data_IF_544851900367
#
_entry.id   IF_544851900367
#
_cell.length_a   1.000
_cell.length_b   1.000
_cell.length_c   1.000
_cell.angle_alpha   90.00
_cell.angle_beta   90.00
_cell.angle_gamma   90.00
#
_symmetry.space_group_name_H-M   'P 1'
#
loop_
_entity.id
_entity.type
_entity.pdbx_description
1 polymer ?
#
# COMPACT_ATOMS: atom_id res chain seq x y z
N UNK A 1 -36.41 52.35 -47.86
CA UNK A 1 -36.42 52.53 -46.31
C UNK A 1 -35.93 50.97 -45.59
N UNK A 2 -34.98 50.66 -45.46
CA UNK A 2 -34.63 49.41 -45.27
C UNK A 2 -34.25 49.10 -43.50
N UNK A 3 -35.19 48.46 -42.87
CA UNK A 3 -35.22 48.54 -41.25
C UNK A 3 -34.33 46.73 -41.24
N UNK A 4 -33.42 47.21 -40.66
CA UNK A 4 -32.09 46.08 -39.99
C UNK A 4 -33.13 45.84 -38.63
N UNK A 5 -33.09 44.01 -38.79
CA UNK A 5 -33.58 43.83 -37.38
C UNK A 5 -32.88 43.24 -37.29
N UNK A 6 -32.81 43.45 -35.50
CA UNK A 6 -31.58 42.67 -34.78
C UNK A 6 -31.68 41.77 -33.89
N UNK A 7 -30.37 41.13 -34.82
CA UNK A 7 -29.79 39.57 -33.74
C UNK A 7 -30.34 39.64 -32.47
N UNK A 8 -31.39 39.10 -31.94
CA UNK A 8 -31.03 38.70 -30.26
C UNK A 8 -29.97 37.57 -30.47
N UNK A 9 -29.18 37.96 -30.07
CA UNK A 9 -28.08 37.09 -29.58
C UNK A 9 -28.25 36.42 -28.07
N UNK A 10 -29.16 35.45 -28.27
CA UNK A 10 -29.34 34.18 -26.78
C UNK A 10 -27.66 34.06 -26.50
N UNK A 11 -26.88 34.93 -25.94
CA UNK A 11 -25.46 34.94 -25.07
C UNK A 11 -26.64 33.58 -23.90
N UNK A 12 -26.09 32.31 -24.52
CA UNK A 12 -26.54 31.51 -23.34
C UNK A 12 -25.03 30.89 -22.53
N UNK A 13 -24.82 31.60 -21.47
CA UNK A 13 -23.55 31.99 -20.52
C UNK A 13 -23.65 30.48 -20.53
N UNK A 14 -22.72 29.42 -21.04
CA UNK A 14 -22.40 27.86 -20.35
C UNK A 14 -21.99 28.32 -19.05
N UNK A 15 -22.39 28.42 -18.25
CA UNK A 15 -22.53 27.95 -16.96
C UNK A 15 -21.71 26.60 -16.64
N UNK A 16 -21.14 26.32 -17.38
CA UNK A 16 -20.44 24.62 -16.72
C UNK A 16 -19.77 24.76 -15.82
N UNK A 17 -20.41 23.99 -14.48
CA UNK A 17 -19.63 24.11 -13.49
C UNK A 17 -18.23 23.43 -13.40
N UNK A 18 -17.04 23.71 -13.97
CA UNK A 18 -15.91 23.72 -13.68
C UNK A 18 -15.99 22.42 -12.36
N UNK A 19 -16.19 21.18 -12.32
CA UNK A 19 -15.62 20.27 -12.14
C UNK A 19 -14.32 20.10 -11.81
N UNK A 20 -13.64 20.77 -11.05
CA UNK A 20 -12.34 20.87 -10.53
C UNK A 20 -12.25 19.30 -9.93
N UNK A 21 -11.78 18.24 -10.78
CA UNK A 21 -11.41 16.64 -10.06
C UNK A 21 -10.32 17.20 -9.54
N UNK A 22 -10.73 17.37 -8.08
CA UNK A 22 -9.81 16.87 -6.92
C UNK A 22 -8.64 15.99 -7.15
N UNK A 23 -7.78 16.26 -7.70
CA UNK A 23 -7.02 15.99 -7.53
C UNK A 23 -6.25 14.54 -6.99
N UNK A 24 -6.51 13.37 -7.05
CA UNK A 24 -5.53 12.40 -5.65
C UNK A 24 -4.30 13.14 -5.15
N UNK A 25 -4.14 12.90 -3.52
CA UNK A 25 -2.73 13.17 -3.29
C UNK A 25 -1.99 12.40 -3.64
N UNK A 26 -2.00 11.05 -3.56
CA UNK A 26 -1.35 10.23 -4.13
C UNK A 26 -1.04 10.15 -5.30
N UNK A 27 0.59 10.13 -5.22
CA UNK A 27 1.14 9.45 -6.72
C UNK A 27 1.42 8.20 -6.97
N UNK A 28 2.31 7.57 -6.31
CA UNK A 28 2.49 5.95 -6.49
C UNK A 28 2.61 5.71 -4.84
N UNK A 29 2.35 4.11 -5.02
CA UNK A 29 3.03 2.88 -4.13
C UNK A 29 3.93 1.99 -4.92
N UNK A 30 4.85 1.90 -3.77
CA UNK A 30 6.09 1.39 -3.54
C UNK A 30 5.78 -0.13 -2.66
N UNK A 31 5.44 -1.19 -2.79
CA UNK A 31 5.34 -2.38 -2.66
C UNK A 31 5.95 -3.53 -2.67
N UNK A 32 6.20 -3.78 -1.50
CA UNK A 32 7.72 -5.28 -1.00
C UNK A 32 7.19 -6.09 -0.40
N UNK A 33 7.91 -7.13 -0.59
CA UNK A 33 7.68 -7.81 0.95
C UNK A 33 9.00 -8.78 1.10
N UNK A 34 9.34 -9.43 2.09
CA UNK A 34 10.44 -10.06 2.19
C UNK A 34 9.99 -11.36 3.23
N UNK A 35 10.56 -12.43 2.72
CA UNK A 35 10.22 -13.95 3.52
C UNK A 35 11.37 -13.87 4.82
N UNK A 36 11.00 -14.39 5.69
CA UNK A 36 12.14 -14.39 6.67
C UNK A 36 11.82 -15.79 7.20
N UNK A 37 12.51 -16.70 7.02
CA UNK A 37 13.44 -18.14 6.88
C UNK A 37 14.10 -18.14 8.37
N UNK A 38 13.44 -19.36 9.37
CA UNK A 38 14.52 -19.61 10.66
C UNK A 38 15.90 -19.83 10.45
N UNK A 39 16.84 -19.31 11.02
CA UNK A 39 18.34 -19.94 10.93
C UNK A 39 17.64 -21.32 11.21
N UNK A 40 17.63 -22.05 12.62
CA UNK A 40 17.49 -22.86 13.49
C UNK A 40 16.97 -23.91 12.99
N UNK A 41 17.30 -25.27 12.86
CA UNK A 41 16.73 -26.36 12.59
C UNK A 41 15.72 -26.76 13.81
N UNK A 42 14.24 -27.09 13.37
CA UNK A 42 13.06 -27.23 14.18
C UNK A 42 13.29 -28.08 15.60
N UNK A 43 13.01 -27.39 16.28
CA UNK A 43 12.95 -28.59 17.52
C UNK A 43 12.06 -29.60 17.01
N UNK A 44 12.65 -30.82 17.61
CA UNK A 44 12.03 -32.10 18.44
C UNK A 44 10.78 -32.41 19.28
N UNK A 45 10.18 -31.54 19.00
CA UNK A 45 8.61 -32.12 20.13
C UNK A 45 8.19 -33.23 20.84
N UNK A 46 8.74 -33.86 21.98
CA UNK A 46 8.13 -35.21 22.53
C UNK A 46 6.48 -35.28 22.29
N UNK A 47 5.77 -35.67 21.63
CA UNK A 47 4.64 -36.10 21.80
C UNK A 47 4.68 -37.19 23.21
N UNK A 48 2.85 -37.45 23.77
CA UNK A 48 2.51 -38.34 24.25
C UNK A 48 2.81 -40.02 23.79
N UNK A 49 2.88 -39.79 22.08
CA UNK A 49 2.70 -41.57 21.56
C UNK A 49 4.08 -41.79 21.95
N UNK A 50 4.88 -41.09 22.17
CA UNK A 50 6.61 -41.32 21.82
C UNK A 50 7.23 -40.93 20.05
N UNK A 51 6.47 -40.60 19.22
CA UNK A 51 6.79 -39.89 18.11
C UNK A 51 7.11 -38.73 18.20
N UNK A 52 8.50 -38.42 17.41
CA UNK A 52 8.57 -36.96 17.55
C UNK A 52 8.16 -36.11 16.27
N UNK A 53 7.48 -34.89 16.41
CA UNK A 53 6.55 -34.19 15.59
C UNK A 53 7.70 -33.06 15.13
N UNK A 54 8.02 -32.83 13.89
CA UNK A 54 9.02 -31.75 13.46
C UNK A 54 8.29 -30.29 13.53
N UNK A 55 8.60 -29.63 14.41
CA UNK A 55 7.35 -28.33 14.38
C UNK A 55 7.68 -27.64 12.81
N UNK A 56 6.90 -27.23 12.03
CA UNK A 56 7.41 -26.88 11.02
C UNK A 56 7.51 -24.97 11.17
N UNK A 57 8.60 -24.88 10.30
CA UNK A 57 9.27 -23.37 10.66
C UNK A 57 8.43 -22.76 10.15
N UNK A 58 8.13 -21.58 11.15
CA UNK A 58 6.78 -20.42 10.59
C UNK A 58 7.92 -19.51 9.78
N UNK A 59 7.75 -19.44 8.53
CA UNK A 59 8.17 -18.50 7.43
C UNK A 59 6.87 -16.70 8.43
N UNK A 60 7.88 -16.03 8.58
CA UNK A 60 7.73 -14.79 8.37
C UNK A 60 7.53 -14.18 7.36
N UNK A 61 6.71 -12.93 6.70
CA UNK A 61 6.58 -12.25 5.69
C UNK A 61 6.61 -10.99 6.41
N UNK A 62 7.37 -10.06 6.29
CA UNK A 62 7.87 -8.40 6.30
C UNK A 62 6.85 -7.55 4.97
N UNK A 63 6.35 -6.84 5.08
CA UNK A 63 5.77 -5.86 4.21
C UNK A 63 6.56 -4.74 4.19
N UNK A 64 7.28 -4.32 3.06
CA UNK A 64 7.54 -2.83 2.94
C UNK A 64 7.10 -2.02 2.05
N UNK A 65 6.25 -1.02 2.57
CA UNK A 65 5.23 -0.50 1.75
C UNK A 65 5.40 1.04 1.76
N UNK A 66 5.51 1.86 0.45
CA UNK A 66 5.84 3.41 0.97
C UNK A 66 4.74 3.69 0.03
N UNK A 67 4.70 5.06 -0.03
CA UNK A 67 3.45 6.49 -1.08
C UNK A 67 4.28 7.24 -0.80
N UNK A 68 4.47 7.68 -1.99
CA UNK A 68 4.77 8.97 -2.48
C UNK A 68 3.52 9.70 -2.63
N UNK A 69 3.29 10.86 -2.08
CA UNK A 69 2.37 11.95 -1.89
C UNK A 69 3.05 13.06 -2.49
N UNK A 70 2.09 14.38 -3.32
CA UNK A 70 2.34 15.65 -3.37
C UNK A 70 3.02 16.34 -2.18
N UNK A 71 3.78 17.03 -2.48
CA UNK A 71 4.31 18.05 -1.27
C UNK A 71 3.13 18.82 -1.01
N UNK A 72 3.12 18.81 0.67
CA UNK A 72 2.19 19.26 1.45
C UNK A 72 0.47 18.58 1.70
N UNK A 73 0.59 17.00 1.07
CA UNK A 73 -0.69 16.26 1.41
C UNK A 73 -0.48 15.82 2.69
N UNK A 74 -1.42 16.22 3.32
CA UNK A 74 -2.02 15.65 4.53
C UNK A 74 -2.95 14.67 4.04
N UNK A 75 -2.58 13.15 4.47
CA UNK A 75 -3.84 11.61 4.72
C UNK A 75 -3.69 11.11 5.98
N UNK A 76 -5.06 10.94 6.23
CA UNK A 76 -5.23 10.16 7.05
C UNK A 76 -5.30 8.61 6.95
N UNK A 77 -4.91 7.56 7.05
CA UNK A 77 -5.19 5.87 6.54
C UNK A 77 -6.16 5.71 7.35
N UNK A 78 -6.60 4.92 7.30
CA UNK A 78 -8.46 4.40 7.54
C UNK A 78 -8.70 2.87 7.25
N UNK A 79 -8.27 2.07 6.30
CA UNK A 79 -7.50 0.39 6.39
C UNK A 79 -7.17 0.12 5.32
N UNK A 80 -6.43 -0.79 5.47
CA UNK A 80 -5.22 -1.61 4.31
C UNK A 80 -5.55 -2.90 4.74
N UNK A 81 -5.60 -3.55 3.15
CA UNK A 81 -6.24 -4.90 3.00
C UNK A 81 -4.77 -5.31 2.14
N UNK A 82 -4.39 -6.45 2.57
CA UNK A 82 -3.08 -7.26 1.64
C UNK A 82 -3.65 -8.65 1.73
N UNK A 83 -3.43 -9.26 0.39
CA UNK A 83 -3.53 -10.38 -0.23
C UNK A 83 -5.56 -10.73 0.37
N UNK A 84 -6.43 -9.85 0.12
CA UNK A 84 -7.81 -10.03 0.57
C UNK A 84 -7.65 -9.30 2.52
N UNK A 85 -6.70 -9.64 3.00
CA UNK A 85 -6.96 -9.65 4.70
C UNK A 85 -6.37 -8.26 5.09
N UNK A 86 -7.84 -8.24 6.28
CA UNK A 86 -7.63 -6.70 6.43
C UNK A 86 -6.29 -6.83 7.54
N UNK A 87 -5.57 -5.43 7.54
CA UNK A 87 -4.49 -5.54 8.81
C UNK A 87 -4.26 -4.17 9.70
N UNK A 88 -4.03 -3.89 10.68
CA UNK A 88 -3.85 -2.94 11.26
C UNK A 88 -2.30 -2.77 10.94
N UNK A 89 -2.64 -0.68 10.71
CA UNK A 89 -1.67 -0.15 10.04
C UNK A 89 -1.92 1.26 10.50
N UNK A 90 -0.29 1.72 10.33
CA UNK A 90 -0.59 3.47 10.68
C UNK A 90 0.30 3.98 9.39
N UNK A 91 0.30 5.39 9.39
CA UNK A 91 1.49 5.90 8.55
C UNK A 91 2.60 6.29 9.44
N UNK A 92 4.12 6.46 9.04
CA UNK A 92 5.28 7.02 9.75
C UNK A 92 5.59 7.76 8.71
N UNK A 93 6.40 8.67 8.57
CA UNK A 93 7.00 9.64 7.97
C UNK A 93 8.61 8.95 7.59
N UNK A 94 8.75 9.08 6.40
CA UNK A 94 10.32 8.70 5.70
C UNK A 94 11.09 9.91 5.57
N UNK A 95 12.24 9.99 6.28
CA UNK A 95 12.93 11.06 6.71
C UNK A 95 14.46 11.17 5.36
N UNK A 96 14.42 10.62 4.71
CA UNK A 96 15.12 10.84 3.40
C UNK A 96 14.62 9.63 2.10
N UNK A 97 14.96 10.01 0.93
CA UNK A 97 15.15 9.30 -0.08
C UNK A 97 16.64 9.01 -0.78
N UNK A 98 16.69 8.22 -1.58
CA UNK A 98 16.20 6.80 -1.84
C UNK A 98 16.30 6.02 -0.31
N UNK A 99 15.03 5.31 -0.33
CA UNK A 99 15.19 4.26 0.68
C UNK A 99 15.82 2.41 -0.18
N UNK A 100 16.81 1.69 0.92
CA UNK A 100 17.09 1.05 0.07
C UNK A 100 17.48 0.15 1.30
N UNK A 101 17.22 -1.50 0.20
CA UNK A 101 17.09 -2.44 1.63
C UNK A 101 18.08 -3.25 1.25
N UNK A 102 19.11 -3.41 2.04
CA UNK A 102 20.40 -4.22 1.75
C UNK A 102 19.94 -5.92 2.66
N UNK A 103 20.08 -7.00 1.54
CA UNK A 103 19.89 -8.62 1.78
C UNK A 103 21.11 -8.79 1.84
N UNK A 104 21.24 -9.56 3.06
CA UNK A 104 22.41 -10.49 3.53
C UNK A 104 22.14 -11.96 3.22
N UNK A 105 22.69 -12.78 2.19
CA UNK A 105 22.21 -14.18 2.11
C UNK A 105 23.86 -14.65 2.20
N UNK A 106 24.05 -15.84 3.37
CA UNK A 106 25.27 -16.72 3.93
C UNK A 106 25.77 -16.91 2.10
N UNK A 107 27.16 -16.40 2.71
CA UNK A 107 27.75 -17.05 1.29
C UNK A 107 27.71 -16.36 -0.14
N UNK A 108 27.14 -15.49 0.07
CA UNK A 108 26.86 -14.57 -1.14
C UNK A 108 27.61 -13.23 -0.70
N UNK A 109 27.25 -12.16 -1.86
CA UNK A 109 27.64 -10.42 -1.85
C UNK A 109 26.32 -10.28 -1.68
N UNK A 110 26.39 -8.91 -1.01
CA UNK A 110 25.16 -8.02 -0.23
C UNK A 110 24.39 -7.70 -1.92
N UNK A 111 22.80 -8.34 -1.97
CA UNK A 111 22.17 -7.53 -2.84
C UNK A 111 21.42 -6.12 -2.18
N UNK A 112 21.46 -5.59 -3.08
CA UNK A 112 20.72 -4.15 -2.50
C UNK A 112 19.65 -3.52 -3.54
N UNK A 113 18.14 -3.45 -3.11
CA UNK A 113 17.54 -2.95 -3.81
C UNK A 113 16.91 -1.69 -3.74
N UNK A 114 16.87 -0.72 -4.31
CA UNK A 114 16.50 0.46 -4.65
C UNK A 114 15.01 0.03 -4.08
N UNK A 115 14.68 0.97 -2.54
CA UNK A 115 12.50 0.44 -2.76
C UNK A 115 12.08 1.63 -3.39
N UNK A 116 12.52 3.21 -2.92
CA UNK A 116 11.81 4.19 -3.42
C UNK A 116 13.05 4.92 -3.36
N UNK A 117 13.08 5.75 -5.31
CA UNK A 117 14.28 6.10 -6.00
C UNK A 117 14.15 7.57 -5.38
N UNK A 118 15.44 8.23 -5.19
CA UNK A 118 15.82 9.41 -4.63
C UNK A 118 14.26 10.86 -5.51
N UNK A 119 13.71 11.56 -4.39
CA UNK A 119 12.45 12.08 -4.85
C UNK A 119 12.63 13.06 -3.77
N UNK A 120 11.77 14.64 -4.46
CA UNK A 120 11.39 15.54 -3.31
C UNK A 120 9.83 15.42 -2.89
N UNK A 121 9.24 14.71 -3.32
CA UNK A 121 8.28 14.30 -2.86
C UNK A 121 8.18 13.55 -1.50
N UNK A 122 7.11 14.17 -1.17
CA UNK A 122 6.64 13.96 0.65
C UNK A 122 6.84 11.67 0.62
N UNK A 123 7.31 11.10 1.41
CA UNK A 123 7.27 9.80 1.30
C UNK A 123 6.90 9.34 2.53
N UNK A 124 5.94 8.52 2.69
CA UNK A 124 5.53 8.02 3.98
C UNK A 124 5.56 6.21 3.87
N UNK A 125 5.88 5.38 4.99
CA UNK A 125 5.87 4.54 5.16
C UNK A 125 4.57 3.68 5.76
N UNK A 126 3.96 2.83 5.14
CA UNK A 126 3.05 1.84 6.23
C UNK A 126 3.10 0.89 6.57
N UNK A 127 3.42 1.56 7.67
CA UNK A 127 3.46 0.15 9.31
C UNK A 127 2.77 -0.92 9.10
N UNK A 128 2.79 -1.97 8.88
CA UNK A 128 1.73 -2.80 8.68
C UNK A 128 2.24 -3.73 10.69
N UNK A 129 1.39 -3.84 11.25
CA UNK A 129 0.74 -4.80 12.55
C UNK A 129 0.37 -5.91 12.51
N UNK A 130 -0.74 -5.99 12.55
CA UNK A 130 -1.68 -7.19 12.80
C UNK A 130 -2.60 -7.78 11.57
N UNK A 131 -2.93 -8.67 11.46
CA UNK A 131 -4.20 -8.81 11.11
C UNK A 131 -5.16 -8.96 11.71
N UNK A 132 -6.26 -8.28 11.04
CA UNK A 132 -7.45 -8.62 11.61
C UNK A 132 -8.40 -9.22 11.42
N UNK A 133 -8.80 -10.09 12.52
CA UNK A 133 -9.33 -11.58 12.27
C UNK A 133 -10.86 -11.34 12.29
N UNK A 134 -11.58 -10.30 12.83
CA UNK A 134 -13.01 -10.08 12.93
C UNK A 134 -12.98 -8.69 12.10
N UNK A 135 -13.16 -8.34 10.82
CA UNK A 135 -13.50 -6.68 10.75
C UNK A 135 -14.58 -6.15 10.99
N UNK A 136 -15.08 -4.84 11.50
CA UNK A 136 -15.93 -4.24 11.69
C UNK A 136 -16.74 -4.00 10.95
N UNK A 137 -15.76 -3.50 9.44
CA UNK A 137 -16.30 -3.11 8.20
C UNK A 137 -16.70 -3.88 7.28
N UNK A 138 -18.18 -4.37 6.80
CA UNK A 138 -18.30 -4.78 5.28
C UNK A 138 -18.23 -3.77 4.18
N UNK A 139 -17.16 -4.19 3.07
CA UNK A 139 -17.32 -3.65 2.18
C UNK A 139 -17.83 -3.50 1.07
N UNK A 140 -18.05 -2.20 0.01
CA UNK A 140 -19.32 -2.43 -0.74
C UNK A 140 -18.98 -3.25 -1.80
N UNK A 141 -19.53 -3.85 -2.65
CA UNK A 141 -19.38 -4.66 -3.93
C UNK A 141 -18.36 -4.32 -4.99
N UNK A 142 -18.16 -3.27 -4.87
CA UNK A 142 -17.29 -2.64 -5.51
C UNK A 142 -15.55 -2.58 -4.87
N UNK A 143 -15.37 -2.25 -4.05
CA UNK A 143 -14.17 -2.35 -2.96
C UNK A 143 -13.96 -3.95 -2.83
N UNK A 144 -15.01 -4.39 -2.27
CA UNK A 144 -14.46 -6.04 -2.13
C UNK A 144 -14.05 -7.14 -3.46
N UNK A 145 -14.80 -5.98 -4.94
CA UNK A 145 -13.95 -6.47 -6.01
C UNK A 145 -12.85 -5.90 -6.25
N UNK A 146 -12.37 -5.01 -5.55
CA UNK A 146 -11.25 -4.33 -5.51
C UNK A 146 -10.33 -5.18 -4.69
N UNK A 147 -10.49 -5.34 -4.05
CA UNK A 147 -9.58 -6.09 -2.92
C UNK A 147 -9.13 -7.43 -3.43
N UNK A 148 -10.11 -8.26 -4.04
CA UNK A 148 -9.98 -9.64 -4.66
C UNK A 148 -9.24 -9.75 -5.55
N UNK A 149 -8.91 -8.35 -6.59
CA UNK A 149 -7.86 -8.14 -7.69
C UNK A 149 -6.69 -7.90 -7.15
N UNK A 150 -6.64 -7.08 -6.05
CA UNK A 150 -5.21 -6.08 -5.87
C UNK A 150 -4.68 -7.35 -4.46
N UNK A 151 -3.23 -7.12 -4.87
CA UNK A 151 -2.32 -7.25 -3.69
C UNK A 151 -1.94 -6.44 -2.62
N UNK A 152 -2.34 -5.22 -2.95
CA UNK A 152 -2.71 -3.83 -1.48
C UNK A 152 -3.50 -3.08 -2.22
N UNK A 153 -4.78 -2.78 -0.69
CA UNK A 153 -5.67 -1.58 -1.22
C UNK A 153 -5.21 -1.09 0.15
N UNK A 154 -5.34 0.39 -0.15
CA UNK A 154 -5.61 1.57 1.20
C UNK A 154 -6.41 2.17 0.69
N UNK A 155 -7.47 2.14 2.14
CA UNK A 155 -8.28 3.59 2.14
C UNK A 155 -7.72 4.53 2.98
N UNK A 156 -7.71 5.86 2.49
CA UNK A 156 -7.39 6.96 3.06
C UNK A 156 -8.35 8.02 3.12
N UNK A 157 -8.38 9.36 4.14
CA UNK A 157 -9.40 10.28 3.82
C UNK A 157 -8.02 11.32 3.37
N UNK A 158 -8.56 12.39 2.55
CA UNK A 158 -7.94 13.85 2.02
C UNK A 158 -8.91 14.63 2.26
N UNK A 159 -8.46 15.74 2.49
CA UNK A 159 -9.45 16.85 2.79
C UNK A 159 -11.11 16.44 3.36
N UNK A 160 -10.99 15.66 4.21
CA UNK A 160 -12.39 15.15 4.63
C UNK A 160 -13.16 13.44 3.80
N UNK A 161 -12.68 13.98 2.20
CA UNK A 161 -13.29 12.61 1.42
C UNK A 161 -12.25 11.46 1.64
N UNK A 162 -12.93 10.30 1.66
CA UNK A 162 -12.67 9.08 1.51
C UNK A 162 -11.69 8.88 0.14
N UNK A 163 -10.95 7.71 0.04
CA UNK A 163 -10.31 7.84 -1.46
C UNK A 163 -10.03 6.24 -1.14
N UNK A 164 -10.13 5.22 -2.33
CA UNK A 164 -9.54 4.11 -2.35
C UNK A 164 -8.41 3.96 -3.28
N UNK A 165 -6.72 3.52 -2.75
CA UNK A 165 -5.81 3.41 -3.58
C UNK A 165 -5.20 1.63 -3.32
N UNK A 166 -4.68 1.25 -5.11
CA UNK A 166 -4.49 -0.07 -4.67
C UNK A 166 -2.84 -0.24 -6.00
N UNK A 167 -2.22 -1.45 -5.49
CA UNK A 167 -1.64 -2.09 -6.27
C UNK A 167 -1.76 -3.56 -7.03
N UNK A 168 -1.61 -4.16 -8.07
CA UNK A 168 -1.87 -4.92 -8.27
C UNK A 168 -0.79 -6.63 -7.60
N UNK A 169 0.10 -6.00 -7.61
CA UNK A 169 1.59 -6.82 -7.24
C UNK A 169 2.30 -6.02 -6.39
N UNK A 170 2.52 -7.27 -5.22
CA UNK A 170 3.66 -6.37 -4.30
C UNK A 170 4.92 -7.36 -4.65
N UNK A 171 5.88 -6.76 -4.73
CA UNK A 171 7.72 -7.01 -5.40
C UNK A 171 7.93 -8.05 -4.52
N UNK A 172 8.13 -9.29 -4.42
CA UNK A 172 8.96 -10.05 -3.35
C UNK A 172 10.95 -9.84 -3.59
N UNK A 173 11.10 -10.14 -2.27
CA UNK A 173 12.93 -9.41 -2.43
C UNK A 173 13.08 -11.09 -1.69
N UNK A 174 14.43 -10.91 -2.19
CA UNK A 174 15.19 -11.70 -1.86
C UNK A 174 14.80 -12.94 -0.20
N UNK A 175 14.31 -13.51 -0.08
CA UNK A 175 14.31 -14.26 1.60
C UNK A 175 15.93 -14.11 2.56
N UNK A 176 15.57 -13.53 3.61
CA UNK A 176 16.56 -13.33 4.74
C UNK A 176 16.48 -14.64 5.51
N UNK A 177 17.18 -14.67 5.90
CA UNK A 177 17.55 -15.84 7.33
C UNK A 177 17.56 -14.98 8.36
N UNK A 178 16.44 -15.07 9.48
CA UNK A 178 16.48 -14.32 10.85
C UNK A 178 16.91 -15.08 11.70
N UNK A 179 18.24 -14.07 12.70
CA UNK A 179 18.76 -15.06 14.08
C UNK A 179 17.78 -14.61 14.75
#
# INVERSE_FOLDING_TARGET
MKRMLVFGGLLLTLLLPAQLVQAQPVLKWYAFSQQSTPGMIPARVPRENGQPEIETPRVRTTYYIYVSLQPTAKISLEKVWIGGKQYKASFAPVDSTPVVNYTYTAGSSVETTVMVPRTKLQVMQLVVDEVISQPDFKPSVQVSKMISKSALVVSYRYKGKLYYSYTAKIKALTPQAYM
#
